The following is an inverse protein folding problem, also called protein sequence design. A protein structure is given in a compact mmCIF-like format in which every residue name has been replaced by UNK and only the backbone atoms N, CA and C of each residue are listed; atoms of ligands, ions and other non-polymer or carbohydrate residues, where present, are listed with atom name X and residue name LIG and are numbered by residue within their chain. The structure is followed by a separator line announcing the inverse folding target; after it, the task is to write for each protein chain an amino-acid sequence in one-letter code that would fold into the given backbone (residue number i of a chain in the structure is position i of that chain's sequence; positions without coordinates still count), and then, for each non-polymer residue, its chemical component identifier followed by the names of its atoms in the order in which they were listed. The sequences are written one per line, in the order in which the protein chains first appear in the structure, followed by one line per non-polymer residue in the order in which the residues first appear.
data_IF_582933242406
#
_entry.id   IF_582933242406
#
_cell.length_a   1.000
_cell.length_b   1.000
_cell.length_c   1.000
_cell.angle_alpha   90.00
_cell.angle_beta   90.00
_cell.angle_gamma   90.00
#
_symmetry.space_group_name_H-M   'P 1'
#
loop_
_entity.id
_entity.type
_entity.pdbx_description
1 polymer ?
#
# COMPACT_ATOMS: atom_id res chain seq x y z
N UNK A 1 -0.03 -0.16 -21.71
CA UNK A 1 -1.31 -0.45 -20.63
C UNK A 1 -0.97 -1.53 -20.00
N UNK A 2 -2.16 -1.46 -18.86
CA UNK A 2 -1.81 -2.31 -17.29
C UNK A 2 -3.04 -3.14 -18.27
N UNK A 3 -2.84 -4.84 -18.40
CA UNK A 3 -3.73 -5.82 -18.32
C UNK A 3 -4.39 -6.47 -17.33
N UNK A 4 -3.70 -6.09 -16.50
CA UNK A 4 -3.88 -7.04 -14.75
C UNK A 4 -4.87 -7.48 -14.12
N UNK A 5 -4.76 -8.48 -13.53
CA UNK A 5 -5.92 -8.36 -12.44
C UNK A 5 -4.74 -8.66 -11.10
N UNK A 6 -3.37 -8.25 -11.19
CA UNK A 6 -2.55 -8.48 -10.34
C UNK A 6 -2.23 -9.25 -9.64
N UNK A 7 -3.21 -10.35 -9.31
CA UNK A 7 -3.01 -12.09 -9.10
C UNK A 7 -2.73 -12.65 -9.77
N UNK A 8 -2.60 -12.08 -11.05
CA UNK A 8 -2.07 -13.39 -12.30
C UNK A 8 -1.43 -12.56 -13.50
N UNK A 9 -0.66 -12.73 -14.14
CA UNK A 9 0.35 -11.67 -15.28
C UNK A 9 -0.16 -12.96 -16.31
N UNK A 10 -0.81 -12.07 -17.31
CA UNK A 10 -1.45 -12.97 -18.73
C UNK A 10 -0.26 -12.85 -19.43
N UNK A 11 0.74 -11.96 -19.61
CA UNK A 11 2.06 -11.55 -20.16
C UNK A 11 2.06 -10.80 -21.62
N UNK A 12 0.69 -9.57 -21.38
CA UNK A 12 0.46 -8.33 -22.26
C UNK A 12 0.97 -7.16 -21.67
N UNK A 13 0.77 -6.12 -22.30
CA UNK A 13 0.63 -4.59 -21.93
C UNK A 13 2.01 -4.53 -21.48
N UNK A 14 2.35 -3.27 -21.14
CA UNK A 14 3.41 -2.55 -20.65
C UNK A 14 3.97 -2.75 -19.43
N UNK A 15 2.93 -2.89 -18.27
CA UNK A 15 3.17 -3.15 -17.19
C UNK A 15 2.89 -4.68 -16.37
N UNK A 16 3.74 -4.61 -15.96
CA UNK A 16 3.22 -6.07 -15.27
C UNK A 16 2.36 -5.78 -13.04
N UNK A 17 1.37 -6.03 -13.43
CA UNK A 17 0.80 -5.64 -12.36
C UNK A 17 0.88 -6.21 -11.19
N UNK A 18 1.07 -6.09 -9.87
CA UNK A 18 1.08 -7.41 -8.78
C UNK A 18 0.02 -6.99 -7.67
N UNK A 19 -0.31 -7.76 -7.28
CA UNK A 19 -1.04 -7.54 -6.23
C UNK A 19 -0.11 -8.16 -4.56
N UNK A 20 0.12 -7.46 -3.39
CA UNK A 20 0.76 -8.43 -2.42
C UNK A 20 0.27 -7.91 -1.12
N UNK A 21 -0.58 -8.98 -0.48
CA UNK A 21 -1.00 -8.32 0.89
C UNK A 21 -0.73 -9.60 2.14
N UNK A 22 0.14 -10.88 1.55
CA UNK A 22 0.66 -11.75 2.68
C UNK A 22 1.88 -12.37 2.27
N UNK A 23 2.23 -12.17 1.21
CA UNK A 23 3.59 -12.91 0.96
C UNK A 23 5.54 -11.78 0.91
N UNK A 24 6.22 -11.74 1.15
CA UNK A 24 7.26 -10.69 1.16
C UNK A 24 7.20 -10.87 -0.33
N UNK A 25 7.85 -9.24 -0.68
CA UNK A 25 7.73 -8.60 -1.92
C UNK A 25 8.82 -9.03 -2.54
N UNK A 26 8.86 -10.02 -3.48
CA UNK A 26 9.40 -9.95 -4.37
C UNK A 26 9.67 -9.52 -6.04
N UNK A 27 10.39 -8.07 -6.56
CA UNK A 27 10.47 -7.72 -7.86
C UNK A 27 11.37 -7.97 -8.62
N UNK A 28 10.65 -8.71 -9.69
CA UNK A 28 11.64 -9.34 -10.61
C UNK A 28 11.34 -8.63 -12.04
N UNK A 29 12.04 -7.71 -12.19
CA UNK A 29 11.80 -6.75 -13.77
C UNK A 29 11.73 -7.53 -14.66
N UNK A 30 11.35 -7.72 -16.00
CA UNK A 30 11.97 -8.24 -17.41
C UNK A 30 11.77 -7.27 -18.04
N UNK A 31 10.95 -7.48 -18.98
CA UNK A 31 10.40 -6.02 -20.44
C UNK A 31 9.42 -5.43 -19.88
N UNK A 32 9.29 -5.39 -19.16
CA UNK A 32 7.90 -4.62 -18.77
C UNK A 32 8.27 -3.51 -17.05
N UNK A 33 7.57 -3.02 -16.80
CA UNK A 33 7.43 -1.94 -15.98
C UNK A 33 6.69 -2.66 -14.58
N UNK A 34 7.07 -2.16 -13.82
CA UNK A 34 6.37 -3.54 -12.47
C UNK A 34 5.51 -2.38 -11.59
N UNK A 35 4.43 -2.70 -11.35
CA UNK A 35 3.83 -1.92 -10.18
C UNK A 35 3.40 -2.57 -9.58
N UNK A 36 3.24 -2.08 -8.40
CA UNK A 36 2.55 -2.64 -6.79
C UNK A 36 1.43 -2.25 -7.35
N UNK A 37 0.45 -2.89 -7.77
CA UNK A 37 -0.93 -2.02 -7.82
C UNK A 37 -2.17 -2.29 -6.70
N UNK A 38 -2.06 -3.49 -6.20
CA UNK A 38 -2.54 -3.12 -4.71
C UNK A 38 -1.43 -3.73 -3.22
N UNK A 39 -1.79 -2.95 -2.39
CA UNK A 39 -0.84 -3.73 -1.03
C UNK A 39 -1.14 -3.18 0.06
N UNK A 40 -0.89 -3.38 1.55
CA UNK A 40 -0.97 -3.09 2.61
C UNK A 40 -2.30 -3.55 3.15
N UNK A 41 -3.17 -2.79 3.11
CA UNK A 41 -4.79 -3.11 3.31
C UNK A 41 -5.06 -3.72 4.98
N UNK A 42 -3.70 -2.45 5.43
CA UNK A 42 -3.79 -2.63 7.36
C UNK A 42 -5.33 -1.95 7.91
N UNK A 43 -5.83 -2.70 8.23
CA UNK A 43 -7.27 -2.22 8.74
C UNK A 43 -7.36 -1.81 11.04
N UNK A 44 -7.98 -0.74 10.42
CA UNK A 44 -7.81 -0.29 12.12
C UNK A 44 -9.68 0.65 11.95
N UNK A 45 -10.31 -0.30 12.83
CA UNK A 45 -11.38 0.68 12.90
C UNK A 45 -11.56 1.51 13.57
N UNK A 46 -11.68 2.92 13.22
CA UNK A 46 -10.91 3.77 14.49
C UNK A 46 -12.65 4.03 14.67
N UNK A 47 -12.24 4.10 16.53
CA UNK A 47 -13.59 4.88 17.69
C UNK A 47 -13.70 5.79 16.97
N UNK A 48 -15.43 5.78 16.62
CA UNK A 48 -16.55 6.71 16.61
C UNK A 48 -16.40 7.45 15.06
N UNK A 49 -16.14 6.15 14.04
CA UNK A 49 -16.30 5.86 12.85
C UNK A 49 -16.22 4.61 12.28
N UNK A 50 -16.86 4.02 13.15
CA UNK A 50 -17.23 1.78 12.98
C UNK A 50 -17.64 2.11 11.17
N UNK A 51 -17.36 1.35 10.75
CA UNK A 51 -18.27 0.77 9.66
C UNK A 51 -20.00 0.11 9.99
N UNK A 52 -20.68 0.10 9.45
CA UNK A 52 -22.17 -0.33 9.57
C UNK A 52 -22.23 -1.55 9.96
N UNK A 53 -20.88 -2.44 9.27
CA UNK A 53 -21.18 -4.09 9.40
C UNK A 53 -19.63 -4.44 10.21
N UNK A 54 -19.95 -6.06 9.95
CA UNK A 54 -18.34 -6.27 9.95
C UNK A 54 -16.72 -5.83 9.58
N UNK A 55 -16.17 -5.27 10.31
CA UNK A 55 -14.84 -4.33 9.43
C UNK A 55 -14.41 -6.08 9.29
N UNK A 56 -13.56 -5.63 8.06
CA UNK A 56 -12.48 -6.05 7.10
C UNK A 56 -11.20 -5.59 6.86
N UNK A 57 -9.70 -6.11 6.75
CA UNK A 57 -9.07 -6.24 6.15
C UNK A 57 -7.94 -6.92 5.94
N UNK A 58 -6.22 -6.72 5.51
CA UNK A 58 -5.53 -7.31 5.60
C UNK A 58 -4.66 -7.21 6.77
N UNK A 59 -5.19 -8.04 8.26
CA UNK A 59 -4.66 -7.65 9.67
C UNK A 59 -4.98 -6.73 9.99
N UNK A 60 -5.16 -6.45 11.31
CA UNK A 60 -6.10 -5.54 12.47
C UNK A 60 -4.65 -4.81 13.01
N UNK A 61 -4.70 -3.71 13.39
CA UNK A 61 -4.02 -2.62 14.06
C UNK A 61 -5.24 -2.02 14.97
N UNK A 62 -4.43 -2.18 16.70
CA UNK A 62 -5.48 -1.57 17.75
C UNK A 62 -5.14 -0.48 18.10
N UNK A 63 -4.91 0.53 17.54
CA UNK A 63 -4.51 2.05 17.89
C UNK A 63 -4.00 2.64 16.61
N UNK A 64 -3.55 3.86 16.38
CA UNK A 64 -3.24 4.76 15.45
C UNK A 64 -1.84 4.32 15.62
N UNK A 65 -1.21 4.47 16.79
CA UNK A 65 0.24 4.48 16.68
C UNK A 65 0.64 2.69 16.37
N UNK A 66 0.14 1.73 16.63
CA UNK A 66 0.31 0.57 15.87
C UNK A 66 0.08 0.30 14.17
N UNK A 67 -0.76 1.38 13.77
CA UNK A 67 -1.23 1.26 12.16
C UNK A 67 -0.09 2.17 11.61
N UNK A 68 0.16 3.42 12.32
CA UNK A 68 1.09 4.06 11.69
C UNK A 68 2.79 3.07 11.24
N UNK A 69 3.07 2.55 12.75
CA UNK A 69 4.03 1.51 13.01
C UNK A 69 4.57 0.58 11.72
N UNK A 70 3.12 -0.05 11.89
CA UNK A 70 2.90 -1.25 10.95
C UNK A 70 3.36 -1.36 9.47
N UNK A 71 2.28 0.68 8.84
CA UNK A 71 2.79 1.29 7.89
C UNK A 71 3.94 1.73 7.67
N UNK A 72 4.47 2.24 8.27
CA UNK A 72 6.05 2.75 8.13
C UNK A 72 7.26 1.46 7.98
N UNK A 73 6.68 0.16 8.54
CA UNK A 73 7.44 -0.80 8.73
C UNK A 73 7.48 -1.56 7.18
N UNK A 74 5.89 -1.63 6.50
CA UNK A 74 5.30 -1.93 5.63
C UNK A 74 6.14 -1.49 4.39
N UNK A 75 6.30 0.22 4.30
CA UNK A 75 7.34 0.76 3.49
C UNK A 75 8.55 0.66 3.76
N UNK A 76 9.25 1.05 4.64
CA UNK A 76 10.54 0.97 4.78
C UNK A 76 11.40 -0.32 4.95
N UNK A 77 11.02 -1.37 4.96
CA UNK A 77 11.40 -2.62 5.17
C UNK A 77 11.02 -3.39 4.27
N UNK A 78 9.59 -3.47 3.30
CA UNK A 78 9.13 -4.47 2.06
C UNK A 78 9.05 -3.32 0.88
N UNK A 79 8.98 -2.56 0.89
CA UNK A 79 8.54 -1.76 -0.31
C UNK A 79 10.04 -1.08 -0.70
N UNK A 80 10.42 -0.30 0.10
CA UNK A 80 11.94 0.59 -0.34
C UNK A 80 12.95 -0.30 -0.85
N UNK A 81 13.24 -1.54 -0.29
CA UNK A 81 14.13 -2.07 -1.03
C UNK A 81 13.84 -2.82 -2.68
N UNK A 82 12.75 -2.33 -2.95
CA UNK A 82 12.11 -2.83 -4.52
C UNK A 82 12.63 -2.52 -5.09
N UNK A 83 12.61 -0.79 -5.01
CA UNK A 83 12.24 0.49 -5.59
C UNK A 83 14.04 0.07 -6.68
N UNK A 84 15.17 -0.65 -5.55
CA UNK A 84 16.62 -1.07 -6.62
C UNK A 84 16.40 -1.79 -7.38
N UNK A 85 15.17 -2.66 -7.47
CA UNK A 85 15.15 -4.10 -8.05
C UNK A 85 14.45 -3.34 -9.40
N UNK A 86 13.46 -2.40 -9.66
CA UNK A 86 12.84 -1.61 -10.99
C UNK A 86 11.12 -1.81 -10.23
N UNK A 87 10.95 -2.18 -9.22
CA UNK A 87 9.63 -1.61 -8.24
C UNK A 87 9.37 0.13 -9.25
N UNK A 88 8.78 0.37 -10.28
CA UNK A 88 8.37 1.67 -10.32
C UNK A 88 6.70 2.33 -10.04
N UNK A 89 5.90 1.70 -9.86
CA UNK A 89 4.78 2.40 -9.41
C UNK A 89 3.89 1.66 -8.16
N UNK A 90 3.60 2.30 -7.46
CA UNK A 90 2.84 2.02 -5.69
C UNK A 90 1.58 2.94 -5.72
N UNK A 91 0.44 1.69 -5.23
CA UNK A 91 -0.78 1.93 -5.06
C UNK A 91 -1.24 1.07 -3.97
N UNK A 92 -1.17 2.15 -2.59
CA UNK A 92 -1.68 1.81 -1.60
C UNK A 92 -3.14 1.27 -1.52
N UNK A 93 -3.57 0.29 -0.70
CA UNK A 93 -4.75 -0.05 -0.41
C UNK A 93 -5.24 0.23 1.12
N UNK A 94 -5.87 1.58 1.19
CA UNK A 94 -6.53 2.37 0.21
C UNK A 94 -6.85 3.46 0.71
N UNK A 95 -7.11 4.70 0.06
CA UNK A 95 -7.20 6.11 0.95
C UNK A 95 -7.80 6.08 1.36
N UNK A 96 -9.18 5.90 1.51
CA UNK A 96 -10.39 5.49 2.62
C UNK A 96 -11.11 4.48 2.49
N UNK A 97 -12.16 4.58 4.18
CA UNK A 97 -12.86 3.78 4.43
C UNK A 97 -13.76 2.96 3.06
N UNK A 98 -14.03 1.60 2.69
CA UNK A 98 -15.19 1.55 1.58
C UNK A 98 -15.56 0.14 2.26
N UNK A 99 -17.24 0.47 2.50
CA UNK A 99 -18.64 -0.07 3.22
C UNK A 99 -17.72 -0.71 4.49
N UNK A 100 -17.39 -2.59 4.15
CA UNK A 100 -16.88 -3.05 5.34
C UNK A 100 -15.16 -3.21 5.30
N UNK A 101 -14.41 -2.75 4.31
CA UNK A 101 -13.16 -2.62 4.40
C UNK A 101 -12.36 -1.15 5.29
N UNK A 102 -12.15 -1.80 6.38
CA UNK A 102 -11.64 -0.35 7.62
C UNK A 102 -10.24 -0.25 7.50
N UNK A 103 -9.52 -0.72 6.06
CA UNK A 103 -8.19 -0.33 5.45
C UNK A 103 -7.43 1.02 4.94
N UNK A 104 -8.13 1.91 5.13
CA UNK A 104 -7.97 3.28 4.17
C UNK A 104 -7.38 4.42 5.56
N UNK A 105 -5.98 4.89 4.96
CA UNK A 105 -5.59 5.85 5.23
C UNK A 105 -6.91 6.83 6.02
N UNK A 106 -8.31 7.33 4.87
CA UNK A 106 -9.11 8.24 5.79
C UNK A 106 -10.12 7.03 6.11
N UNK A 107 -11.23 8.05 7.64
CA UNK A 107 -11.66 7.02 7.80
C UNK A 107 -13.31 7.15 7.07
N UNK A 108 -14.22 6.34 6.64
CA UNK A 108 -15.44 5.99 6.09
C UNK A 108 -15.85 7.12 5.43
N UNK A 109 -16.01 8.44 6.24
CA UNK A 109 -16.77 9.63 6.29
C UNK A 109 -15.66 10.32 5.87
N UNK A 110 -14.78 10.26 5.71
CA UNK A 110 -13.90 11.28 5.20
C UNK A 110 -13.21 12.05 6.41
N UNK A 111 -13.52 12.05 7.46
CA UNK A 111 -13.68 13.22 8.49
C UNK A 111 -12.31 12.76 9.29
N UNK A 112 -11.80 12.23 9.13
CA UNK A 112 -10.31 11.89 10.01
C UNK A 112 -9.54 10.96 9.14
N UNK A 113 -8.03 11.58 9.41
CA UNK A 113 -7.30 11.02 8.65
C UNK A 113 -6.25 9.91 9.74
N UNK A 114 -6.15 8.00 9.39
CA UNK A 114 -5.90 7.35 10.46
C UNK A 114 -4.94 7.37 10.94
N UNK A 115 -3.68 7.03 9.89
CA UNK A 115 -2.47 7.25 10.92
C UNK A 115 -1.62 8.75 10.98
N UNK A 116 -0.88 8.93 11.52
CA UNK A 116 -0.07 10.04 11.56
C UNK A 116 0.73 10.53 10.27
N UNK A 117 -0.01 11.65 9.97
CA UNK A 117 0.17 12.44 8.47
C UNK A 117 1.63 13.00 8.36
N UNK A 118 2.01 12.97 9.56
CA UNK A 118 3.73 13.51 9.48
C UNK A 118 4.72 12.59 9.48
N UNK A 119 4.81 11.27 9.94
CA UNK A 119 5.10 10.08 9.38
C UNK A 119 4.81 9.12 8.17
N UNK A 120 3.60 9.92 7.80
CA UNK A 120 3.18 9.39 6.23
C UNK A 120 3.78 9.82 5.36
N UNK A 121 3.84 11.47 5.48
CA UNK A 121 4.87 12.22 4.96
C UNK A 121 6.43 12.08 4.88
N UNK A 122 6.85 11.87 5.90
CA UNK A 122 8.23 11.36 5.93
C UNK A 122 8.74 10.38 4.90
N UNK A 123 7.80 9.46 5.18
CA UNK A 123 8.03 8.02 4.56
C UNK A 123 7.91 7.98 2.88
N UNK A 124 7.16 9.02 2.68
CA UNK A 124 7.10 9.10 1.10
C UNK A 124 7.95 9.90 0.24
N UNK A 125 8.58 10.59 1.11
CA UNK A 125 9.60 11.60 0.90
C UNK A 125 11.15 10.61 0.34
N UNK A 126 11.05 9.66 1.53
CA UNK A 126 12.16 8.89 1.55
C UNK A 126 11.89 7.73 0.54
N UNK A 127 10.80 7.52 0.28
CA UNK A 127 11.04 6.51 -0.82
C UNK A 127 11.04 7.39 -2.33
N UNK A 128 10.39 8.76 -2.80
CA UNK A 128 10.73 9.40 -3.49
C UNK A 128 12.17 9.74 -4.55
N UNK A 129 12.54 10.35 -3.19
CA UNK A 129 14.44 10.16 -3.00
C UNK A 129 14.95 9.11 -3.06
N UNK A 130 14.43 7.70 -2.93
CA UNK A 130 15.23 6.83 -3.04
C UNK A 130 14.82 6.31 -4.79
N UNK A 131 13.77 6.76 -4.92
CA UNK A 131 13.20 6.27 -6.60
C UNK A 131 14.05 7.18 -7.71
N UNK A 132 14.19 8.73 -7.39
CA UNK A 132 15.41 9.49 -8.14
C UNK A 132 16.36 9.04 -8.19
N UNK A 133 17.51 8.46 -7.03
CA UNK A 133 18.20 7.94 -7.15
C UNK A 133 18.54 6.43 -7.75
N UNK A 134 17.12 5.81 -8.21
CA UNK A 134 17.52 4.34 -9.07
C UNK A 134 17.34 5.27 -10.75
N UNK A 135 16.88 6.42 -11.13
CA UNK A 135 16.65 6.27 -12.10
C UNK A 135 17.74 7.56 -12.85
N UNK A 136 18.51 7.73 -12.06
CA UNK A 136 19.81 8.94 -12.30
C UNK A 136 21.08 7.20 -12.68
#
# INVERSE_FOLDING_TARGET
MDEASGWYDQGGGDVESLHNYFYPLRVRPRSRVVALSEYGGIAWPMPGHEPPRRAYGYGTAKSRAELTARWKKLQLETVLPQLKKGLSALVYTQVSDVEDEVNGLFTYDRTAIKPDPAAVRAVNQALEAAFEKTVE
#
